data_IF_406662602538
#
_entry.id   IF_406662602538
#
_cell.length_a   1.000
_cell.length_b   1.000
_cell.length_c   1.000
_cell.angle_alpha   90.00
_cell.angle_beta   90.00
_cell.angle_gamma   90.00
#
_symmetry.space_group_name_H-M   'P 1'
#
loop_
_entity.id
_entity.type
_entity.pdbx_description
1 polymer ?
#
# COMPACT_ATOMS: atom_id res chain seq x y z
N UNK A 1 -36.01 6.46 -37.88
CA UNK A 1 -35.08 5.83 -37.98
C UNK A 1 -34.05 7.10 -38.15
N UNK A 2 -33.30 7.23 -37.32
CA UNK A 2 -32.49 8.42 -36.64
C UNK A 2 -30.57 7.64 -36.28
N UNK A 3 -30.10 7.83 -36.93
CA UNK A 3 -28.43 7.20 -37.10
C UNK A 3 -27.96 8.36 -36.19
N UNK A 4 -27.67 8.25 -35.20
CA UNK A 4 -26.67 9.02 -34.72
C UNK A 4 -24.76 8.42 -34.93
N UNK A 5 -24.34 9.57 -35.42
CA UNK A 5 -22.70 8.60 -35.78
C UNK A 5 -22.08 8.86 -34.53
N UNK A 6 -21.58 8.07 -33.44
CA UNK A 6 -20.79 8.56 -32.40
C UNK A 6 -19.01 8.11 -32.79
N UNK A 7 -18.84 9.63 -32.72
CA UNK A 7 -17.20 9.51 -32.89
C UNK A 7 -16.58 8.92 -32.04
N UNK A 8 -15.81 7.65 -32.63
CA UNK A 8 -14.36 6.84 -30.94
C UNK A 8 -13.64 7.99 -30.98
N UNK A 9 -13.48 8.30 -29.36
CA UNK A 9 -12.17 9.07 -28.83
C UNK A 9 -10.83 7.99 -29.00
N UNK A 10 -9.95 8.76 -29.59
CA UNK A 10 -8.20 8.39 -29.58
C UNK A 10 -7.91 7.54 -28.29
N UNK A 11 -7.94 6.34 -28.42
CA UNK A 11 -7.34 5.62 -27.03
C UNK A 11 -5.80 6.01 -27.11
N UNK A 12 -5.31 6.25 -25.74
CA UNK A 12 -3.82 6.54 -25.49
C UNK A 12 -3.46 4.71 -25.46
N UNK A 13 -2.18 5.17 -26.73
CA UNK A 13 -1.42 3.82 -27.20
C UNK A 13 -0.54 3.43 -25.77
N UNK A 14 -0.87 2.26 -25.30
CA UNK A 14 -0.04 1.26 -24.18
C UNK A 14 0.70 1.99 -22.74
N UNK A 15 0.32 2.18 -21.88
CA UNK A 15 1.47 2.47 -21.25
C UNK A 15 2.39 1.37 -20.57
N UNK A 16 3.59 1.66 -20.85
CA UNK A 16 4.52 0.41 -20.41
C UNK A 16 5.31 0.80 -19.40
N UNK A 17 5.02 -0.19 -17.69
CA UNK A 17 5.50 -0.23 -16.99
C UNK A 17 6.98 -0.53 -17.09
N UNK A 18 7.91 0.21 -17.06
CA UNK A 18 9.42 -0.94 -17.02
C UNK A 18 9.82 0.31 -15.52
N UNK A 19 10.12 -0.61 -14.45
CA UNK A 19 10.91 0.03 -13.46
C UNK A 19 12.32 0.33 -13.91
N UNK A 20 12.89 1.63 -14.28
CA UNK A 20 13.84 2.30 -14.73
C UNK A 20 14.68 2.66 -14.30
N UNK A 21 16.15 2.40 -14.36
CA UNK A 21 17.22 3.03 -13.31
C UNK A 21 17.47 4.46 -13.83
N UNK A 22 18.26 5.28 -13.06
CA UNK A 22 18.57 6.39 -13.29
C UNK A 22 19.18 6.48 -14.89
N UNK A 23 20.12 5.76 -15.05
CA UNK A 23 20.72 5.75 -16.58
C UNK A 23 19.94 5.14 -17.65
N UNK A 24 19.23 4.16 -17.11
CA UNK A 24 18.29 3.71 -18.34
C UNK A 24 17.39 4.93 -18.94
N UNK A 25 16.84 5.79 -17.86
CA UNK A 25 16.26 6.93 -18.29
C UNK A 25 17.16 8.09 -19.13
N UNK A 26 18.31 8.11 -18.83
CA UNK A 26 19.26 8.89 -19.32
C UNK A 26 19.47 8.57 -20.69
N UNK A 27 19.61 6.73 -20.69
CA UNK A 27 19.65 6.25 -22.02
C UNK A 27 18.44 6.49 -23.42
N UNK A 28 17.36 6.39 -22.48
CA UNK A 28 16.22 6.59 -23.35
C UNK A 28 16.11 8.05 -24.16
N UNK A 29 16.38 8.83 -23.30
CA UNK A 29 16.39 10.40 -23.41
C UNK A 29 17.65 10.72 -24.86
N UNK A 30 18.56 9.68 -24.83
CA UNK A 30 19.60 10.34 -25.68
C UNK A 30 19.78 9.36 -26.97
N UNK A 31 18.61 7.87 -26.79
CA UNK A 31 17.54 7.33 -27.81
C UNK A 31 17.07 7.92 -29.02
N UNK A 32 17.67 8.03 -29.91
CA UNK A 32 16.81 8.80 -30.89
C UNK A 32 15.64 8.09 -31.34
N UNK A 33 14.37 8.84 -31.27
CA UNK A 33 12.98 7.51 -32.20
C UNK A 33 13.12 7.27 -33.93
N UNK A 34 14.18 5.61 -33.71
CA UNK A 34 13.99 4.84 -34.81
C UNK A 34 13.07 3.54 -34.24
N UNK A 35 11.82 4.23 -33.96
CA UNK A 35 11.05 3.10 -34.32
C UNK A 35 10.44 2.29 -35.39
N UNK A 36 10.57 1.55 -36.09
CA UNK A 36 10.39 0.91 -36.83
C UNK A 36 9.21 1.54 -38.05
N UNK A 37 10.01 1.59 -39.46
CA UNK A 37 9.50 1.57 -41.00
C UNK A 37 10.38 0.73 -42.10
N UNK A 38 10.04 -0.51 -42.03
CA UNK A 38 10.74 -1.20 -43.84
C UNK A 38 10.34 -0.23 -44.89
N UNK A 39 11.51 0.25 -45.23
CA UNK A 39 11.27 0.45 -46.58
C UNK A 39 11.60 2.10 -46.75
N UNK A 40 12.94 2.51 -47.29
CA UNK A 40 13.26 3.62 -48.08
C UNK A 40 12.78 4.08 -49.09
N UNK A 41 12.79 5.31 -49.65
CA UNK A 41 13.35 5.58 -50.77
C UNK A 41 13.79 7.44 -50.15
N UNK A 42 14.81 7.65 -50.72
CA UNK A 42 15.41 8.59 -50.61
C UNK A 42 14.47 10.29 -50.92
N UNK A 43 14.27 10.88 -50.11
CA UNK A 43 14.95 12.55 -50.68
C UNK A 43 15.25 13.42 -49.41
N UNK A 44 15.87 14.84 -50.11
CA UNK A 44 16.70 15.52 -49.53
C UNK A 44 15.45 16.42 -48.32
N UNK A 45 16.12 16.62 -47.05
CA UNK A 45 15.70 18.12 -46.06
C UNK A 45 15.84 18.08 -45.22
N UNK A 46 16.82 19.44 -44.70
CA UNK A 46 17.11 19.51 -43.74
C UNK A 46 16.58 19.02 -41.92
N UNK A 47 17.87 18.53 -41.28
CA UNK A 47 17.43 18.38 -40.11
C UNK A 47 17.71 18.81 -38.86
N UNK A 48 16.36 20.00 -39.25
CA UNK A 48 15.93 20.58 -37.82
C UNK A 48 16.19 19.84 -36.23
N UNK A 49 17.01 20.64 -35.27
CA UNK A 49 17.21 20.16 -33.75
C UNK A 49 15.76 19.75 -33.68
N UNK A 50 14.87 18.80 -33.97
CA UNK A 50 13.82 18.07 -33.01
C UNK A 50 13.93 17.56 -31.68
N UNK A 51 13.87 18.67 -30.76
CA UNK A 51 14.40 18.77 -29.33
C UNK A 51 13.19 17.62 -28.84
N UNK A 52 12.88 17.05 -28.48
CA UNK A 52 12.15 16.03 -27.88
C UNK A 52 11.78 16.65 -26.40
N UNK A 53 10.63 16.83 -26.01
CA UNK A 53 9.95 17.47 -24.68
C UNK A 53 9.43 15.96 -24.08
N UNK A 54 9.97 15.96 -22.87
CA UNK A 54 9.73 14.89 -22.50
C UNK A 54 9.07 15.36 -20.89
N UNK A 55 7.63 14.24 -20.45
CA UNK A 55 7.37 14.54 -19.23
C UNK A 55 7.76 13.02 -18.65
N UNK A 56 7.70 13.15 -17.29
CA UNK A 56 7.65 12.25 -16.14
C UNK A 56 6.82 12.00 -15.78
N UNK A 57 5.97 10.45 -15.74
CA UNK A 57 4.32 10.46 -14.69
C UNK A 57 4.47 9.12 -13.82
N UNK A 58 4.57 9.11 -13.05
CA UNK A 58 4.13 8.52 -12.08
C UNK A 58 3.20 8.35 -11.36
N UNK A 59 1.92 7.38 -11.69
CA UNK A 59 0.91 7.66 -10.98
C UNK A 59 0.83 6.36 -9.25
N UNK A 60 2.14 5.52 -9.51
CA UNK A 60 2.45 4.74 -8.30
C UNK A 60 3.71 4.46 -8.18
N UNK A 61 4.03 5.37 -7.97
CA UNK A 61 6.01 5.24 -8.00
C UNK A 61 6.34 5.56 -6.39
N UNK A 62 6.35 3.84 -6.23
CA UNK A 62 6.38 2.98 -5.34
C UNK A 62 8.21 2.84 -5.27
N UNK A 63 8.19 3.39 -3.31
CA UNK A 63 9.47 3.47 -2.65
C UNK A 63 10.49 4.49 -3.59
N UNK A 64 11.44 4.08 -3.47
CA UNK A 64 12.59 4.70 -3.82
C UNK A 64 12.60 5.64 -5.53
N UNK A 65 11.45 4.76 -6.26
CA UNK A 65 11.33 5.06 -7.87
C UNK A 65 11.15 6.26 -7.57
N UNK A 66 10.34 6.94 -6.42
CA UNK A 66 9.59 8.34 -6.70
C UNK A 66 10.58 9.36 -6.38
N UNK A 67 11.84 8.82 -5.92
CA UNK A 67 12.54 10.09 -5.49
C UNK A 67 13.91 9.90 -6.70
N UNK A 68 13.92 8.53 -7.48
CA UNK A 68 14.67 8.69 -8.62
C UNK A 68 14.15 9.48 -10.07
N UNK A 69 12.55 9.01 -10.02
CA UNK A 69 11.92 10.31 -10.65
C UNK A 69 12.16 11.55 -10.48
N UNK A 70 12.06 12.20 -9.32
CA UNK A 70 12.29 13.52 -9.03
C UNK A 70 13.73 13.95 -9.09
N UNK A 71 14.82 13.35 -8.77
CA UNK A 71 16.05 13.77 -8.70
C UNK A 71 16.50 13.12 -10.75
N UNK A 72 15.90 12.76 -11.40
CA UNK A 72 15.80 13.10 -12.87
C UNK A 72 15.13 14.04 -13.37
N UNK A 73 14.59 13.84 -12.61
CA UNK A 73 13.75 15.83 -13.66
C UNK A 73 14.76 16.96 -13.33
N UNK A 74 15.23 16.60 -12.19
CA UNK A 74 16.28 18.04 -11.64
C UNK A 74 17.77 17.78 -13.19
N UNK A 75 17.94 16.84 -12.64
CA UNK A 75 19.39 16.10 -13.86
C UNK A 75 19.32 16.37 -15.19
N UNK A 76 18.14 16.01 -15.63
CA UNK A 76 17.86 15.59 -17.21
C UNK A 76 17.21 16.79 -17.74
N UNK A 77 17.78 17.68 -18.74
CA UNK A 77 17.08 19.18 -19.50
C UNK A 77 15.95 18.64 -20.24
N UNK A 78 15.89 17.25 -20.46
CA UNK A 78 15.05 17.20 -21.79
C UNK A 78 13.60 16.83 -20.83
N UNK A 79 13.59 16.66 -19.74
CA UNK A 79 12.43 16.39 -19.23
C UNK A 79 11.98 17.66 -18.70
N UNK A 80 10.89 18.45 -19.03
CA UNK A 80 10.04 19.27 -18.89
C UNK A 80 9.37 19.72 -17.69
N UNK A 81 8.75 18.11 -17.89
CA UNK A 81 7.86 18.35 -16.33
C UNK A 81 7.83 16.76 -15.50
N UNK A 82 7.50 17.06 -14.63
CA UNK A 82 7.17 15.64 -13.75
C UNK A 82 5.80 15.49 -13.05
N UNK A 83 5.40 14.57 -13.09
CA UNK A 83 4.04 13.61 -12.03
C UNK A 83 4.14 12.76 -10.81
N UNK A 84 4.36 12.89 -9.76
CA UNK A 84 5.13 11.94 -9.18
C UNK A 84 4.07 11.80 -7.97
N UNK A 85 3.30 10.49 -8.19
CA UNK A 85 2.36 10.23 -7.02
C UNK A 85 3.13 8.97 -6.26
N UNK A 86 3.29 9.56 -4.93
CA UNK A 86 3.99 8.12 -4.37
C UNK A 86 2.80 7.40 -3.62
N UNK A 87 3.25 5.94 -3.21
CA UNK A 87 2.67 4.84 -2.88
C UNK A 87 3.25 3.89 -2.01
N UNK A 88 4.12 3.40 -1.48
CA UNK A 88 4.65 2.51 -0.65
C UNK A 88 6.29 3.13 -0.01
N UNK A 89 5.45 4.18 0.77
CA UNK A 89 6.90 4.23 1.57
C UNK A 89 7.17 3.75 2.44
N UNK A 90 6.96 2.78 2.64
CA UNK A 90 7.80 1.74 3.58
C UNK A 90 8.78 1.11 3.01
N UNK A 91 8.77 0.87 1.37
CA UNK A 91 10.03 0.63 0.99
C UNK A 91 10.70 2.05 0.48
N UNK A 92 10.77 3.28 0.85
CA UNK A 92 11.54 4.43 0.50
C UNK A 92 13.21 3.82 1.78
N UNK A 93 14.19 3.84 1.22
CA UNK A 93 15.50 3.88 1.87
C UNK A 93 15.63 5.43 2.64
N UNK A 94 16.04 5.09 3.69
CA UNK A 94 16.53 6.47 4.95
C UNK A 94 18.09 6.52 5.28
N UNK A 95 18.51 7.61 4.93
CA UNK A 95 19.63 7.51 4.90
C UNK A 95 20.40 7.65 6.56
N UNK A 96 21.25 7.04 7.14
CA UNK A 96 22.10 7.32 8.33
C UNK A 96 22.44 8.59 8.17
N UNK A 97 22.91 9.58 9.38
CA UNK A 97 22.95 11.13 9.44
C UNK A 97 24.34 11.28 8.98
N UNK A 98 25.22 9.75 9.09
CA UNK A 98 26.66 10.40 9.07
C UNK A 98 27.70 9.66 7.64
N UNK A 99 27.05 9.11 6.31
CA UNK A 99 27.99 9.33 5.32
C UNK A 99 27.51 10.17 4.45
N UNK A 100 28.17 11.17 4.08
CA UNK A 100 28.27 12.35 3.25
C UNK A 100 28.27 11.50 1.23
N UNK A 101 26.89 11.68 0.99
CA UNK A 101 26.88 11.00 -0.30
C UNK A 101 25.77 9.89 -0.74
N UNK A 102 25.95 9.23 0.49
CA UNK A 102 24.58 8.01 0.23
C UNK A 102 23.30 8.26 -0.20
N UNK A 103 22.82 7.53 -1.49
CA UNK A 103 21.49 8.13 -2.07
C UNK A 103 20.46 7.78 -0.82
N UNK A 104 20.11 8.38 -0.12
CA UNK A 104 18.51 7.84 0.61
C UNK A 104 17.29 8.18 -0.26
N UNK A 105 16.03 7.19 -0.05
CA UNK A 105 15.21 8.38 -0.23
C UNK A 105 14.32 8.86 0.67
N UNK A 106 14.77 9.15 1.68
CA UNK A 106 14.22 9.98 2.76
C UNK A 106 15.46 10.38 3.50
N UNK A 107 15.54 11.74 4.06
CA UNK A 107 15.13 13.04 3.63
C UNK A 107 15.61 13.11 2.10
N UNK A 108 15.16 14.13 1.08
CA UNK A 108 15.40 14.33 -0.07
C UNK A 108 15.98 15.98 0.09
N UNK A 109 15.09 16.77 0.85
CA UNK A 109 15.23 18.57 1.26
C UNK A 109 16.42 18.69 1.43
N UNK A 110 17.15 19.81 1.61
CA UNK A 110 18.35 20.36 2.42
C UNK A 110 17.35 20.63 3.77
N UNK A 111 16.42 21.41 3.59
CA UNK A 111 15.45 21.87 4.65
C UNK A 111 15.03 20.69 5.90
N UNK A 112 14.37 19.59 5.47
CA UNK A 112 14.18 18.48 6.25
C UNK A 112 15.88 17.75 6.86
N UNK A 113 16.84 17.61 5.59
CA UNK A 113 18.39 17.58 6.17
C UNK A 113 18.89 18.39 7.67
N UNK A 114 18.90 19.56 7.52
CA UNK A 114 19.25 20.25 8.32
C UNK A 114 17.90 20.20 9.68
N UNK A 115 17.21 20.28 9.09
CA UNK A 115 16.30 19.41 10.66
C UNK A 115 16.21 18.44 11.22
N UNK A 116 17.33 17.28 10.77
CA UNK A 116 17.75 16.28 11.37
C UNK A 116 16.76 15.37 11.56
N UNK A 117 15.16 15.53 10.47
CA UNK A 117 14.17 14.42 10.85
C UNK A 117 14.55 13.29 10.05
N UNK A 118 14.31 12.41 11.27
CA UNK A 118 14.33 10.95 10.60
C UNK A 118 12.85 10.27 10.95
N UNK A 119 12.02 8.99 9.95
CA UNK A 119 11.03 8.54 10.27
C UNK A 119 11.09 6.95 10.63
N UNK A 120 12.00 6.61 10.41
CA UNK A 120 12.35 4.89 11.04
C UNK A 120 11.30 4.25 10.00
N UNK A 121 11.22 2.96 10.25
CA UNK A 121 10.73 1.75 9.43
C UNK A 121 9.14 2.32 10.10
N UNK A 122 8.95 2.26 11.20
CA UNK A 122 7.16 2.20 11.69
C UNK A 122 6.83 3.34 11.20
N UNK A 123 7.38 3.92 11.19
CA UNK A 123 6.72 6.18 10.68
C UNK A 123 6.44 5.68 8.95
N UNK A 124 7.24 5.04 8.19
CA UNK A 124 7.51 4.75 7.01
C UNK A 124 5.89 4.09 6.56
N UNK A 125 5.63 3.51 7.44
CA UNK A 125 4.95 1.69 7.38
C UNK A 125 3.57 2.77 7.83
N UNK A 126 3.77 3.65 8.73
CA UNK A 126 2.06 4.26 9.24
C UNK A 126 1.85 5.30 7.73
N UNK A 127 2.92 5.93 7.37
CA UNK A 127 2.48 6.58 6.31
C UNK A 127 2.21 5.98 5.02
N UNK A 128 2.04 4.62 5.28
CA UNK A 128 1.21 3.60 4.09
C UNK A 128 -0.19 3.26 4.68
N UNK A 129 -0.50 3.53 5.73
CA UNK A 129 -1.69 3.59 5.88
C UNK A 129 -2.97 4.55 5.46
N UNK A 130 -4.22 3.99 5.51
CA UNK A 130 -4.92 4.86 4.93
C UNK A 130 -6.37 4.62 5.62
N UNK A 131 -6.83 6.15 6.48
CA UNK A 131 -7.91 6.32 7.52
C UNK A 131 -9.07 5.96 6.66
N UNK A 132 -9.02 6.44 5.10
CA UNK A 132 -9.95 7.22 4.26
C UNK A 132 -11.00 5.60 3.98
N UNK A 133 -10.29 4.65 3.89
CA UNK A 133 -10.90 3.31 3.27
C UNK A 133 -11.54 2.82 5.35
N UNK A 134 -11.70 3.11 5.92
CA UNK A 134 -12.52 2.82 7.55
C UNK A 134 -13.61 3.55 7.09
N UNK A 135 -13.60 4.95 6.74
CA UNK A 135 -14.79 5.65 6.69
C UNK A 135 -16.17 5.16 6.10
N UNK A 136 -15.63 4.19 4.74
CA UNK A 136 -16.32 2.98 3.78
C UNK A 136 -16.50 1.91 4.13
N UNK A 137 -16.01 1.67 5.32
CA UNK A 137 -15.72 0.32 5.99
C UNK A 137 -17.43 0.10 7.14
N UNK A 138 -18.04 -0.84 7.10
CA UNK A 138 -19.18 -1.15 8.13
C UNK A 138 -18.80 -1.50 9.32
N UNK A 139 -19.22 -1.98 10.06
CA UNK A 139 -19.31 -1.97 11.65
C UNK A 139 -18.84 -3.02 11.97
N UNK A 140 -19.25 -4.41 11.41
CA UNK A 140 -19.27 -5.49 11.51
C UNK A 140 -17.42 -5.93 11.01
N UNK A 141 -17.21 -5.45 9.71
CA UNK A 141 -15.78 -5.53 9.05
C UNK A 141 -14.94 -4.40 9.64
N UNK A 142 -14.80 -3.35 10.45
CA UNK A 142 -13.90 -2.80 11.37
C UNK A 142 -13.85 -3.53 12.58
N UNK A 143 -15.12 -3.73 13.12
CA UNK A 143 -14.57 -5.19 14.71
C UNK A 143 -14.03 -5.97 14.30
N UNK A 144 -14.05 -6.97 13.07
CA UNK A 144 -13.24 -8.20 12.78
C UNK A 144 -12.19 -7.50 12.01
N UNK A 145 -11.86 -6.52 11.69
CA UNK A 145 -10.23 -6.17 11.47
C UNK A 145 -9.73 -5.61 12.82
N UNK A 146 -10.01 -5.50 13.88
CA UNK A 146 -9.85 -5.55 15.32
C UNK A 146 -8.96 -6.68 15.61
N UNK A 147 -9.94 -7.86 15.50
CA UNK A 147 -9.88 -9.23 16.13
C UNK A 147 -8.86 -9.35 15.66
N UNK A 148 -8.55 -9.27 14.19
CA UNK A 148 -7.06 -9.83 13.61
C UNK A 148 -6.02 -9.43 13.79
N UNK A 149 -6.08 -7.93 14.20
CA UNK A 149 -5.03 -7.12 14.66
C UNK A 149 -4.28 -7.98 16.23
N UNK A 150 -5.50 -8.23 17.25
CA UNK A 150 -5.61 -8.88 18.41
C UNK A 150 -4.65 -10.71 18.02
N UNK A 151 -5.25 -11.16 17.09
CA UNK A 151 -4.63 -12.13 16.60
C UNK A 151 -2.73 -12.08 16.48
N UNK A 152 -2.84 -10.95 15.39
CA UNK A 152 -1.09 -10.64 15.13
C UNK A 152 -0.33 -10.27 16.40
N UNK A 153 -1.01 -9.57 17.47
CA UNK A 153 -0.12 -9.48 18.13
C UNK A 153 0.07 -10.55 19.13
N UNK A 154 -1.51 -11.26 19.39
CA UNK A 154 -0.48 -12.49 20.56
C UNK A 154 -0.14 -13.52 19.44
N UNK A 155 -0.09 -13.51 18.43
CA UNK A 155 1.23 -14.24 17.55
C UNK A 155 2.41 -13.97 17.63
N UNK A 156 2.39 -12.72 18.10
CA UNK A 156 4.42 -12.40 17.73
C UNK A 156 4.48 -12.47 19.60
N UNK A 157 3.24 -12.87 20.11
CA UNK A 157 3.82 -13.29 21.35
C UNK A 157 4.05 -14.58 21.56
N UNK A 158 3.89 -15.36 20.54
CA UNK A 158 3.48 -16.87 20.07
C UNK A 158 4.93 -16.92 20.24
N UNK A 159 5.07 -15.99 19.18
CA UNK A 159 7.11 -15.75 18.57
C UNK A 159 7.73 -15.52 19.17
N UNK A 160 7.48 -15.04 20.29
CA UNK A 160 8.62 -14.33 21.13
C UNK A 160 9.52 -15.47 21.67
N UNK A 161 7.82 -15.92 22.72
CA UNK A 161 8.46 -17.23 23.23
C UNK A 161 8.63 -18.45 23.42
N UNK A 162 8.28 -18.97 21.94
CA UNK A 162 8.32 -20.40 21.56
C UNK A 162 9.73 -20.25 20.28
N UNK A 163 9.71 -19.11 19.53
CA UNK A 163 10.69 -18.95 18.33
C UNK A 163 11.63 -17.71 18.54
N UNK A 164 12.10 -17.64 19.70
CA UNK A 164 13.03 -16.28 19.61
C UNK A 164 13.82 -15.94 18.38
N UNK A 165 14.94 -16.49 17.82
CA UNK A 165 15.24 -16.49 16.80
C UNK A 165 14.76 -15.97 15.70
N UNK A 166 13.83 -16.22 15.50
CA UNK A 166 12.88 -15.62 14.27
C UNK A 166 12.61 -14.22 14.54
N UNK A 167 12.61 -13.84 15.92
CA UNK A 167 11.82 -12.32 16.11
C UNK A 167 13.10 -11.67 15.16
N UNK A 168 14.39 -11.46 15.17
CA UNK A 168 15.96 -11.08 15.37
C UNK A 168 15.11 -10.66 13.35
N UNK A 169 14.98 -11.83 12.94
CA UNK A 169 14.67 -11.47 11.33
C UNK A 169 13.41 -11.12 10.80
N UNK A 170 12.49 -10.78 11.41
CA UNK A 170 11.26 -10.09 11.49
C UNK A 170 10.64 -10.30 10.33
N UNK A 171 10.28 -12.03 10.33
CA UNK A 171 9.73 -12.19 8.75
C UNK A 171 7.98 -11.40 8.17
N UNK A 172 8.25 -11.33 7.10
CA UNK A 172 6.87 -11.32 6.74
C UNK A 172 5.58 -12.57 6.45
N UNK A 173 4.67 -12.39 7.27
CA UNK A 173 4.19 -13.44 7.29
C UNK A 173 2.86 -13.27 6.15
N UNK A 174 2.93 -11.96 5.82
CA UNK A 174 1.85 -11.54 4.58
C UNK A 174 0.76 -11.12 4.57
N UNK A 175 -0.01 -11.57 3.71
CA UNK A 175 -1.70 -9.92 4.49
C UNK A 175 -3.10 -11.73 4.64
N UNK A 176 -2.44 -12.56 5.71
CA UNK A 176 -3.22 -13.79 5.90
C UNK A 176 -4.53 -13.50 6.41
N UNK A 177 -4.86 -12.32 7.15
CA UNK A 177 -6.12 -11.73 7.44
C UNK A 177 -7.13 -11.19 6.00
N UNK A 178 -6.30 -11.29 4.95
CA UNK A 178 -6.86 -11.11 3.82
C UNK A 178 -7.38 -12.28 3.15
N UNK A 179 -6.83 -12.84 3.16
CA UNK A 179 -6.87 -14.63 2.98
C UNK A 179 -7.94 -14.88 3.82
N UNK A 180 -8.00 -15.38 4.72
CA UNK A 180 -8.81 -15.45 5.97
C UNK A 180 -10.51 -15.14 5.79
N UNK A 181 -10.24 -13.63 5.48
CA UNK A 181 -11.78 -13.10 4.89
C UNK A 181 -12.46 -13.39 3.39
N UNK A 182 -11.34 -13.37 3.26
CA UNK A 182 -11.73 -14.49 1.63
C UNK A 182 -12.70 -15.56 1.43
N UNK A 183 -11.88 -16.29 2.08
CA UNK A 183 -12.40 -17.62 2.91
C UNK A 183 -13.51 -18.36 3.31
N UNK A 184 -13.41 -16.76 4.25
CA UNK A 184 -15.05 -16.72 4.72
C UNK A 184 -16.24 -16.25 4.26
N UNK A 185 -16.00 -14.71 3.56
CA UNK A 185 -16.94 -14.47 2.42
C UNK A 185 -17.54 -15.82 1.48
N UNK A 186 -16.61 -16.30 0.90
CA UNK A 186 -16.76 -17.65 0.17
C UNK A 186 -17.51 -19.04 0.58
N UNK A 187 -17.42 -18.54 2.21
CA UNK A 187 -18.35 -20.06 2.80
C UNK A 187 -19.72 -19.12 2.75
N UNK A 188 -19.58 -18.30 3.08
CA UNK A 188 -21.59 -17.68 3.07
C UNK A 188 -22.01 -17.44 2.22
N UNK A 189 -21.37 -17.54 0.82
CA UNK A 189 -21.34 -17.25 -0.29
C UNK A 189 -22.23 -18.50 -0.64
N UNK A 190 -21.39 -19.38 -0.46
CA UNK A 190 -21.72 -21.13 -1.14
C UNK A 190 -22.75 -21.66 -0.27
N UNK A 191 -22.78 -21.18 0.99
CA UNK A 191 -23.79 -22.05 1.68
C UNK A 191 -25.16 -20.98 1.69
N UNK A 192 -25.18 -19.72 1.12
CA UNK A 192 -25.77 -19.01 0.54
C UNK A 192 -26.56 -19.61 -1.09
N UNK A 193 -26.12 -20.26 -1.52
CA UNK A 193 -26.33 -20.95 -2.86
C UNK A 193 -26.61 -21.98 -2.67
N UNK A 194 -26.05 -22.95 -1.59
CA UNK A 194 -27.20 -24.29 -1.36
C UNK A 194 -28.20 -24.01 -0.60
N UNK A 195 -28.93 -23.04 -0.12
CA UNK A 195 -30.22 -22.62 0.07
C UNK A 195 -31.30 -22.63 -0.80
N UNK A 196 -30.42 -22.04 -2.28
CA UNK A 196 -32.08 -21.87 -3.41
C UNK A 196 -32.08 -23.06 -3.93
N UNK A 197 -31.92 -24.33 -4.03
CA UNK A 197 -32.21 -25.30 -4.79
C UNK A 197 -33.63 -26.04 -4.24
N UNK A 198 -33.64 -25.99 -3.13
CA UNK A 198 -34.90 -26.63 -2.15
C UNK A 198 -36.02 -25.65 -1.40
N UNK A 199 -36.96 -25.66 -2.34
CA UNK A 199 -38.55 -25.35 -2.25
C UNK A 199 -39.74 -26.27 -2.09
N UNK A 200 -39.69 -27.28 -1.38
CA UNK A 200 -41.07 -27.34 -0.77
C UNK A 200 -41.22 -27.89 0.57
N UNK A 201 -41.90 -27.32 1.53
CA UNK A 201 -42.32 -27.81 2.57
C UNK A 201 -41.28 -27.94 3.98
N UNK A 202 -41.69 -26.78 4.91
CA UNK A 202 -41.15 -27.24 6.48
C UNK A 202 -39.81 -26.47 7.02
N UNK A 203 -40.40 -25.64 7.87
CA UNK A 203 -39.69 -25.26 8.90
C UNK A 203 -38.09 -24.68 8.81
N UNK A 204 -38.10 -23.20 9.09
CA UNK A 204 -37.22 -22.26 9.51
C UNK A 204 -36.04 -23.03 10.14
N UNK A 205 -34.80 -23.53 9.69
CA UNK A 205 -33.99 -23.93 10.57
C UNK A 205 -32.48 -23.74 9.50
N UNK A 206 -31.19 -23.58 10.22
CA UNK A 206 -30.21 -22.96 9.30
C UNK A 206 -29.83 -21.61 9.26
N UNK A 207 -30.42 -20.63 10.07
CA UNK A 207 -29.41 -19.46 9.44
C UNK A 207 -28.71 -19.00 11.05
N UNK A 208 -28.60 -20.00 11.62
CA UNK A 208 -27.57 -20.06 13.31
C UNK A 208 -26.21 -20.74 13.35
N UNK A 209 -25.37 -19.99 12.69
CA UNK A 209 -23.40 -20.63 12.49
C UNK A 209 -23.01 -19.13 12.97
N UNK A 210 -23.05 -18.10 12.46
CA UNK A 210 -22.55 -16.69 12.61
C UNK A 210 -23.38 -15.21 12.43
N UNK A 211 -24.36 -15.44 12.61
CA UNK A 211 -25.49 -14.21 13.37
C UNK A 211 -25.59 -14.07 15.44
N UNK A 212 -25.19 -13.11 15.62
CA UNK A 212 -25.77 -13.03 17.28
C UNK A 212 -27.25 -12.57 17.21
N UNK A 213 -27.63 -13.89 17.95
CA UNK A 213 -28.91 -13.42 18.10
C UNK A 213 -29.08 -13.69 19.96
N UNK A 214 -29.84 -12.40 20.83
CA UNK A 214 -29.90 -12.46 21.91
C UNK A 214 -29.94 -13.88 22.53
N UNK A 215 -28.99 -14.30 24.01
CA UNK A 215 -29.67 -15.24 24.84
C UNK A 215 -28.21 -15.86 25.68
N UNK A 216 -29.26 -15.50 27.22
CA UNK A 216 -28.69 -15.26 28.19
C UNK A 216 -27.95 -16.26 28.46
N UNK A 217 -26.36 -16.29 27.84
CA UNK A 217 -25.28 -17.37 28.15
C UNK A 217 -24.46 -17.06 27.51
N UNK A 218 -23.80 -15.80 27.15
CA UNK A 218 -23.27 -15.24 25.93
C UNK A 218 -22.07 -15.31 26.03
N UNK A 219 -21.09 -15.20 27.74
CA UNK A 219 -19.66 -15.08 27.44
C UNK A 219 -18.72 -16.20 27.03
N UNK A 220 -19.12 -17.70 27.45
CA UNK A 220 -17.79 -18.93 27.52
C UNK A 220 -17.95 -19.44 26.40
N UNK A 221 -19.19 -19.26 25.70
CA UNK A 221 -18.81 -19.84 23.77
C UNK A 221 -18.24 -18.82 23.07
N UNK A 222 -18.66 -17.29 23.04
CA UNK A 222 -18.23 -16.85 22.58
C UNK A 222 -16.05 -16.68 22.63
N UNK A 223 -15.89 -16.57 24.17
CA UNK A 223 -14.44 -16.67 23.78
C UNK A 223 -13.70 -18.17 23.51
N UNK A 224 -14.51 -19.12 24.28
CA UNK A 224 -14.20 -20.21 23.05
C UNK A 224 -13.67 -20.18 21.76
N UNK A 225 -14.63 -19.40 21.04
CA UNK A 225 -14.79 -19.43 19.27
C UNK A 225 -13.56 -18.08 19.11
N UNK A 226 -13.39 -17.50 19.71
CA UNK A 226 -12.14 -16.81 19.99
C UNK A 226 -10.62 -17.09 19.71
N UNK A 227 -10.73 -17.80 20.55
CA UNK A 227 -9.61 -18.84 20.99
C UNK A 227 -9.40 -19.47 19.79
N UNK A 228 -10.32 -20.72 19.28
CA UNK A 228 -10.42 -21.08 17.66
C UNK A 228 -9.84 -20.79 17.16
N UNK A 229 -10.36 -19.47 16.85
CA UNK A 229 -9.48 -18.64 15.43
C UNK A 229 -8.37 -17.78 15.63
N UNK A 230 -7.85 -17.40 16.69
CA UNK A 230 -6.69 -17.20 16.93
C UNK A 230 -5.74 -18.14 16.77
N UNK A 231 -6.26 -20.10 17.21
CA UNK A 231 -5.50 -21.05 17.21
C UNK A 231 -5.39 -21.03 15.43
N UNK A 232 -6.18 -21.24 14.77
CA UNK A 232 -6.21 -21.40 13.57
C UNK A 232 -5.28 -20.27 12.73
N UNK A 233 -5.40 -19.00 13.10
CA UNK A 233 -4.70 -18.16 12.60
C UNK A 233 -2.62 -18.45 13.24
N UNK A 234 -2.52 -18.58 13.94
CA UNK A 234 -1.61 -18.95 14.56
C UNK A 234 -0.74 -20.13 14.06
N UNK A 235 -1.60 -21.06 13.48
CA UNK A 235 -1.26 -22.82 12.73
C UNK A 235 -0.58 -22.30 10.89
N UNK A 236 -1.77 -21.17 10.87
CA UNK A 236 -1.53 -20.48 9.49
C UNK A 236 -0.56 -19.74 9.27
N UNK A 237 0.01 -18.95 10.25
CA UNK A 237 1.15 -18.17 10.55
C UNK A 237 2.65 -19.05 10.83
N UNK A 238 2.44 -19.59 11.39
CA UNK A 238 3.54 -21.09 11.59
C UNK A 238 3.81 -21.65 10.59
N UNK A 239 3.04 -22.06 9.48
CA UNK A 239 3.29 -22.57 9.02
C UNK A 239 3.61 -22.02 7.72
N UNK A 240 3.50 -20.44 7.51
CA UNK A 240 4.07 -19.60 6.62
C UNK A 240 5.65 -19.54 6.50
N UNK A 241 5.88 -19.60 8.20
CA UNK A 241 7.33 -19.31 8.38
C UNK A 241 8.15 -20.73 8.48
N UNK A 242 7.88 -21.71 8.12
CA UNK A 242 8.46 -23.32 7.74
C UNK A 242 8.38 -23.49 9.34
N UNK A 243 7.61 -23.21 10.09
CA UNK A 243 8.20 -23.39 11.41
C UNK A 243 7.37 -24.44 12.01
N UNK A 244 7.93 -25.26 13.08
CA UNK A 244 7.07 -26.76 13.53
C UNK A 244 5.43 -25.68 14.48
N UNK A 245 4.86 -26.69 14.48
CA UNK A 245 3.43 -26.94 15.08
C UNK A 245 3.76 -26.55 16.64
N UNK A 246 2.84 -26.26 17.57
CA UNK A 246 2.68 -26.34 18.83
C UNK A 246 1.64 -26.96 18.99
N UNK A 247 1.40 -27.72 20.60
CA UNK A 247 0.60 -27.58 21.01
C UNK A 247 -0.40 -27.08 21.29
N UNK A 248 -1.86 -27.06 21.52
CA UNK A 248 -3.29 -26.48 21.63
C UNK A 248 -2.93 -25.61 22.94
N UNK A 249 -1.97 -26.27 23.91
CA UNK A 249 -2.09 -25.60 25.05
C UNK A 249 -1.33 -24.41 25.31
N UNK A 250 -0.18 -24.41 24.06
CA UNK A 250 0.81 -22.80 24.37
C UNK A 250 0.01 -22.06 23.79
N UNK A 251 -0.81 -22.03 22.05
CA UNK A 251 -1.56 -21.30 22.18
C UNK A 251 -2.65 -20.77 23.22
N UNK A 252 -3.26 -21.77 24.09
CA UNK A 252 -4.22 -21.29 25.04
C UNK A 252 -3.43 -20.38 26.25
N UNK A 253 -2.62 -21.02 26.77
CA UNK A 253 -1.64 -19.92 27.74
C UNK A 253 -1.49 -18.72 26.90
N UNK A 254 -0.82 -18.06 26.09
CA UNK A 254 -0.96 -16.93 25.05
C UNK A 254 -2.53 -16.33 24.61
N UNK A 255 -3.06 -16.44 24.64
CA UNK A 255 -4.47 -16.43 24.09
C UNK A 255 -5.13 -15.32 25.99
N UNK A 256 -5.28 -16.75 26.73
CA UNK A 256 -5.28 -16.17 27.54
C UNK A 256 -4.58 -14.75 28.42
N UNK A 257 -3.28 -14.77 28.22
CA UNK A 257 -2.79 -13.39 28.89
C UNK A 257 -2.98 -12.60 28.05
N UNK A 258 -3.11 -12.49 25.84
CA UNK A 258 -3.63 -11.49 24.99
C UNK A 258 -4.83 -11.21 25.47
N UNK A 259 -5.98 -12.06 25.72
CA UNK A 259 -7.16 -11.56 25.51
C UNK A 259 -7.67 -10.19 26.39
N UNK A 260 -7.62 -9.90 27.85
CA UNK A 260 -7.73 -8.92 28.34
C UNK A 260 -7.45 -7.46 27.49
N UNK A 261 -6.41 -7.44 26.51
CA UNK A 261 -5.65 -6.37 26.22
C UNK A 261 -6.65 -6.13 24.60
N UNK A 262 -7.33 -7.48 24.28
CA UNK A 262 -8.23 -7.41 22.54
C UNK A 262 -8.80 -6.00 22.82
N UNK A 263 -9.69 -5.44 23.70
CA UNK A 263 -9.66 -3.99 23.69
C UNK A 263 -8.92 -2.79 23.36
N UNK A 264 -7.82 -2.92 23.23
CA UNK A 264 -6.89 -1.69 23.39
C UNK A 264 -6.39 -1.42 21.64
N UNK A 265 -6.43 -2.63 21.45
CA UNK A 265 -6.56 -2.64 19.46
C UNK A 265 -7.08 -1.64 18.83
N UNK A 266 -8.72 -1.39 19.43
CA UNK A 266 -9.13 -0.05 18.25
C UNK A 266 -8.80 1.59 18.78
N UNK A 267 -9.05 1.68 19.43
CA UNK A 267 -7.98 2.87 20.15
C UNK A 267 -6.34 3.23 19.85
N UNK A 268 -5.88 2.38 19.71
CA UNK A 268 -4.32 2.27 19.47
C UNK A 268 -4.43 1.89 17.74
N UNK A 269 -5.44 1.10 17.39
CA UNK A 269 -5.58 1.13 15.73
C UNK A 269 -6.08 2.55 15.29
N UNK A 270 -7.00 3.75 16.21
CA UNK A 270 -7.13 4.67 15.95
C UNK A 270 -6.14 5.73 15.90
N UNK A 271 -5.43 5.77 16.92
CA UNK A 271 -4.54 6.81 17.34
C UNK A 271 -3.77 6.53 15.75
N UNK A 272 -2.86 5.32 15.48
CA UNK A 272 -2.63 5.04 14.35
C UNK A 272 -2.66 5.27 12.63
N UNK A 273 -4.19 5.46 12.96
CA UNK A 273 -4.55 6.01 11.59
C UNK A 273 -4.97 7.45 11.43
N UNK A 274 -4.85 8.38 12.60
CA UNK A 274 -4.85 9.17 12.95
C UNK A 274 -3.63 9.90 12.26
N UNK A 275 -2.41 9.21 12.40
CA UNK A 275 -0.90 9.59 12.44
C UNK A 275 -0.41 9.28 11.17
N UNK A 276 -1.42 8.51 10.30
CA UNK A 276 -0.79 7.87 8.85
C UNK A 276 -0.69 9.26 8.27
N UNK A 277 -1.49 9.84 7.88
CA UNK A 277 -1.28 11.15 7.38
C UNK A 277 -0.58 12.16 7.39
N UNK A 278 -0.25 12.56 8.41
CA UNK A 278 0.86 13.15 9.09
C UNK A 278 2.05 12.69 8.61
N UNK A 279 2.32 11.54 8.45
CA UNK A 279 3.71 11.06 8.19
C UNK A 279 3.56 11.40 6.81
N UNK A 280 2.45 10.88 5.87
CA UNK A 280 2.55 11.14 4.56
C UNK A 280 2.79 12.07 4.12
N UNK A 281 2.19 13.25 4.73
CA UNK A 281 2.37 14.86 4.53
C UNK A 281 3.76 15.16 4.61
N UNK A 282 4.24 15.12 5.90
CA UNK A 282 5.69 15.09 5.83
C UNK A 282 7.10 14.52 4.91
N UNK A 283 6.27 13.58 4.89
CA UNK A 283 7.19 12.86 3.25
C UNK A 283 6.88 14.02 2.06
N UNK A 284 5.68 14.23 1.82
CA UNK A 284 5.13 15.07 0.69
C UNK A 284 5.80 15.69 0.43
N UNK A 285 5.98 16.91 1.51
CA UNK A 285 6.63 18.07 2.01
C UNK A 285 8.45 18.27 1.84
N UNK A 286 8.56 17.02 2.14
CA UNK A 286 10.58 17.05 1.78
C UNK A 286 10.24 16.75 0.05
N UNK A 287 9.59 16.22 -0.61
CA UNK A 287 10.10 16.42 -1.94
C UNK A 287 9.77 17.56 -2.66
N UNK A 288 8.20 18.72 -2.32
CA UNK A 288 8.17 19.80 -2.51
C UNK A 288 9.08 20.49 -2.36
N UNK A 289 9.99 20.39 -1.21
CA UNK A 289 10.82 21.36 -1.01
C UNK A 289 12.17 20.84 -1.69
N UNK A 290 12.96 19.68 -1.94
CA UNK A 290 13.57 19.12 -2.35
C UNK A 290 13.30 20.09 -4.23
N UNK A 291 12.00 20.41 -4.65
CA UNK A 291 12.22 21.16 -5.63
C UNK A 291 12.17 22.35 -5.63
N UNK A 292 11.60 22.69 -4.90
CA UNK A 292 11.63 24.68 -4.98
C UNK A 292 12.61 25.04 -4.21
N UNK A 293 14.01 24.45 -3.63
CA UNK A 293 15.38 24.52 -3.72
C UNK A 293 15.74 24.69 -4.46
N UNK A 294 15.47 24.60 -5.89
CA UNK A 294 15.97 24.75 -7.60
C UNK A 294 15.62 26.13 -7.33
N UNK A 295 15.26 27.21 -6.60
CA UNK A 295 14.54 28.65 -6.88
C UNK A 295 13.92 28.64 -8.00
N UNK A 296 14.05 29.90 -9.05
CA UNK A 296 13.23 30.36 -9.87
C UNK A 296 13.16 29.86 -11.11
N UNK A 297 13.90 28.64 -10.91
CA UNK A 297 14.12 27.91 -12.43
C UNK A 297 13.17 26.92 -13.18
N UNK A 298 12.45 26.26 -11.98
CA UNK A 298 11.30 25.52 -12.04
C UNK A 298 9.97 25.61 -11.00
N UNK A 299 8.23 25.63 -11.53
CA UNK A 299 7.13 25.61 -10.83
C UNK A 299 7.03 24.37 -10.29
N UNK A 300 7.13 24.08 -8.70
CA UNK A 300 6.72 22.99 -8.32
C UNK A 300 5.39 23.14 -7.34
N UNK A 301 4.59 22.43 -7.30
CA UNK A 301 3.04 22.31 -6.31
C UNK A 301 2.82 20.80 -6.15
N UNK A 302 2.17 20.99 -4.97
CA UNK A 302 1.46 19.38 -4.34
C UNK A 302 -0.14 19.94 -4.28
N UNK A 303 -0.95 18.59 -5.04
CA UNK A 303 -2.26 18.85 -5.30
C UNK A 303 -3.02 17.54 -5.12
N UNK A 304 -3.98 17.50 -4.35
CA UNK A 304 -4.82 16.20 -4.29
C UNK A 304 -5.11 15.99 -5.76
N UNK A 305 -5.40 15.04 -6.50
CA UNK A 305 -5.78 14.52 -7.28
C UNK A 305 -7.22 13.59 -7.37
N UNK A 306 -6.73 12.73 -6.54
CA UNK A 306 -7.57 11.89 -6.52
C UNK A 306 -9.00 11.82 -5.00
N UNK A 307 -10.01 10.73 -5.47
CA UNK A 307 -10.85 10.46 -3.75
C UNK A 307 -10.06 10.22 -2.91
N UNK A 308 -9.66 10.17 -1.94
CA UNK A 308 -9.29 9.58 -0.98
C UNK A 308 -9.42 8.08 -0.82
N UNK A 309 -10.76 8.12 -0.79
CA UNK A 309 -11.76 6.60 -0.96
C UNK A 309 -11.70 5.79 -1.40
N UNK A 310 -11.57 6.17 -2.93
CA UNK A 310 -10.98 5.79 -4.50
C UNK A 310 -9.49 5.38 -4.24
N UNK A 311 -8.60 6.09 -4.43
CA UNK A 311 -7.15 6.29 -4.41
C UNK A 311 -6.65 6.75 -2.92
N UNK A 312 -6.30 5.98 -1.69
CA UNK A 312 -5.60 6.65 -0.79
C UNK A 312 -4.55 7.65 -1.13
N UNK A 313 -3.69 7.59 -1.90
CA UNK A 313 -2.52 8.39 -2.50
C UNK A 313 -3.00 8.80 -3.10
N UNK A 314 -3.75 10.08 -2.86
CA UNK A 314 -4.24 10.69 -4.27
C UNK A 314 -3.52 11.87 -4.21
N UNK A 315 -2.31 12.58 -3.60
CA UNK A 315 -1.77 13.79 -3.51
C UNK A 315 -0.48 13.54 -4.68
N UNK A 316 -0.76 14.40 -5.78
CA UNK A 316 0.34 14.69 -6.81
C UNK A 316 1.27 15.73 -6.37
N UNK A 317 2.59 15.43 -6.30
CA UNK A 317 3.52 16.11 -6.67
C UNK A 317 4.05 16.28 -8.14
N UNK A 318 3.81 17.88 -8.26
CA UNK A 318 3.92 18.33 -9.99
C UNK A 318 5.27 19.54 -10.20
N UNK A 319 5.76 19.13 -11.48
CA UNK A 319 6.41 20.10 -11.11
C UNK A 319 7.35 20.52 -12.69
N UNK A 320 7.03 22.07 -13.32
CA UNK A 320 7.02 21.81 -14.56
C UNK A 320 8.43 22.63 -15.20
N UNK A 321 9.42 22.95 -15.33
CA UNK A 321 10.71 23.93 -16.07
C UNK A 321 10.11 25.38 -16.68
N UNK A 322 10.64 26.58 -15.87
CA UNK A 322 10.23 27.50 -16.47
C UNK A 322 10.87 27.93 -18.22
#
# INVERSE_FOLDING_TARGET
MVSVEIGIPNVPKTITSRVMSIDMLKALTSMSPHIDNVKRPELIGQVADDKTSLILAGLHACGDLSVTMLKTFIECKDVKAVVSIGCCYNLLSEGCLDIAGSQCGFPMSCGVKSAGISLGKSSRDLACQSAERWRILKEDAGLHNFELHAFRAAFQMVLCKYYPEIITSSPSIGRQGKVLRRQQQRRILQSSINCEEDDYSGSALYSHEFSCNGGTSGNETAAANKFLLFEKFSQSGLSCLGLKSLQETHFHEIWKEAEPFAELIGPYWSLRAALGPLLETLLLLDRLLFLQEQGSSLEAIMVPIFDPALSPRNVAIIAKRI
#
